data_IF_007227671825
#
_entry.id   IF_007227671825
#
_cell.length_a   1.000
_cell.length_b   1.000
_cell.length_c   1.000
_cell.angle_alpha   90.00
_cell.angle_beta   90.00
_cell.angle_gamma   90.00
#
_symmetry.space_group_name_H-M   'P 1'
#
loop_
_entity.id
_entity.type
_entity.pdbx_description
1 polymer ?
#
# COMPACT_ATOMS: atom_id res chain seq x y z
N UNK A 1 -13.10 7.49 -30.11
CA UNK A 1 -13.67 5.78 -29.01
C UNK A 1 -13.67 6.67 -27.41
N UNK A 2 -15.10 6.54 -26.95
CA UNK A 2 -14.72 7.19 -25.58
C UNK A 2 -14.56 6.72 -24.10
N UNK A 3 -13.83 7.16 -23.29
CA UNK A 3 -13.32 6.69 -22.42
C UNK A 3 -14.09 5.93 -21.69
N UNK A 4 -14.40 4.80 -20.93
CA UNK A 4 -15.17 4.36 -20.31
C UNK A 4 -14.82 4.63 -19.10
N UNK A 5 -15.06 5.87 -18.06
CA UNK A 5 -15.28 5.54 -16.64
C UNK A 5 -15.00 4.50 -16.08
N UNK A 6 -13.53 3.80 -15.26
CA UNK A 6 -13.25 2.80 -14.69
C UNK A 6 -14.56 2.89 -13.28
N UNK A 7 -15.71 1.63 -13.51
CA UNK A 7 -16.74 2.08 -12.39
C UNK A 7 -16.07 2.32 -10.98
N UNK A 8 -16.42 3.19 -10.35
CA UNK A 8 -16.10 3.62 -9.30
C UNK A 8 -15.99 3.21 -7.72
N UNK A 9 -14.91 3.41 -7.21
CA UNK A 9 -15.00 2.54 -5.75
C UNK A 9 -15.65 3.24 -4.90
N UNK A 10 -16.95 2.69 -4.45
CA UNK A 10 -17.81 2.96 -3.47
C UNK A 10 -18.07 3.42 -2.75
N UNK A 11 -16.78 2.68 -1.78
CA UNK A 11 -16.37 2.61 -0.56
C UNK A 11 -15.41 3.63 -0.15
N UNK A 12 -14.84 4.39 -1.75
CA UNK A 12 -14.09 5.13 -1.49
C UNK A 12 -15.22 6.49 -1.39
N UNK A 13 -15.96 6.49 -2.28
CA UNK A 13 -16.93 7.75 -2.14
C UNK A 13 -17.32 8.24 -1.08
N UNK A 14 -17.76 6.68 -0.15
CA UNK A 14 -18.38 6.48 1.46
C UNK A 14 -17.59 7.33 1.97
N UNK A 15 -16.05 6.98 2.25
CA UNK A 15 -15.41 7.27 3.29
C UNK A 15 -15.21 9.34 2.94
N UNK A 16 -15.00 9.43 1.29
CA UNK A 16 -14.80 10.69 0.86
C UNK A 16 -16.12 11.29 1.42
N UNK A 17 -17.61 11.22 1.30
CA UNK A 17 -18.85 11.72 1.30
C UNK A 17 -18.49 12.07 3.09
N UNK A 18 -18.13 10.74 3.65
CA UNK A 18 -17.86 11.04 5.62
C UNK A 18 -17.16 12.41 5.73
N UNK A 19 -15.94 12.37 5.15
CA UNK A 19 -14.96 13.81 4.86
C UNK A 19 -15.67 14.98 4.41
N UNK A 20 -16.63 15.38 3.80
CA UNK A 20 -17.75 16.34 3.55
C UNK A 20 -18.77 16.73 4.26
N UNK A 21 -19.11 15.44 4.81
CA UNK A 21 -20.59 15.80 5.54
C UNK A 21 -20.46 16.65 7.26
N UNK A 22 -19.04 16.58 7.63
CA UNK A 22 -18.62 17.63 8.89
C UNK A 22 -18.99 18.85 9.24
N UNK A 23 -19.59 19.26 7.87
CA UNK A 23 -20.02 20.84 7.78
C UNK A 23 -21.75 21.54 8.07
N UNK A 24 -22.03 20.30 8.69
CA UNK A 24 -24.13 20.90 9.46
C UNK A 24 -24.26 20.35 10.21
N UNK A 25 -23.69 20.76 11.90
CA UNK A 25 -24.56 20.36 12.97
C UNK A 25 -24.94 21.63 13.67
N UNK A 26 -26.28 21.57 13.65
CA UNK A 26 -26.96 22.53 14.82
C UNK A 26 -26.62 22.53 16.02
N UNK A 27 -26.67 23.47 16.92
CA UNK A 27 -25.81 24.33 18.01
C UNK A 27 -26.91 23.15 18.87
N UNK A 28 -26.06 22.49 19.86
CA UNK A 28 -26.72 22.48 21.37
C UNK A 28 -25.49 23.23 22.35
N UNK A 29 -25.65 23.75 23.49
CA UNK A 29 -25.00 24.25 24.33
C UNK A 29 -23.77 24.14 24.33
N UNK A 30 -22.69 25.34 24.42
CA UNK A 30 -21.06 25.49 24.40
C UNK A 30 -20.74 24.55 25.73
N UNK A 31 -19.92 23.72 24.87
CA UNK A 31 -18.62 23.07 25.72
C UNK A 31 -17.68 23.95 24.83
N UNK A 32 -16.78 24.38 25.41
CA UNK A 32 -15.87 25.21 24.78
C UNK A 32 -15.40 24.92 23.45
N UNK A 33 -14.20 25.17 22.39
CA UNK A 33 -14.15 24.92 21.26
C UNK A 33 -12.78 24.15 21.57
N UNK A 34 -12.91 22.64 21.60
CA UNK A 34 -11.79 21.33 21.73
C UNK A 34 -10.94 21.93 20.82
N UNK A 35 -9.82 22.42 20.59
CA UNK A 35 -8.49 23.10 19.54
C UNK A 35 -8.71 21.35 18.97
N UNK A 36 -9.46 21.47 17.46
CA UNK A 36 -8.97 20.70 16.59
C UNK A 36 -7.50 20.52 16.59
N UNK A 37 -6.68 19.39 16.66
CA UNK A 37 -5.30 18.94 16.99
C UNK A 37 -5.16 18.44 15.02
N UNK A 38 -4.27 19.86 14.27
CA UNK A 38 -3.83 19.15 13.43
C UNK A 38 -2.95 17.91 12.89
N UNK A 39 -2.92 16.92 12.92
CA UNK A 39 -2.21 15.85 12.51
C UNK A 39 -1.71 15.73 11.02
N UNK A 40 -0.63 15.87 10.43
CA UNK A 40 -0.25 15.46 9.27
C UNK A 40 -0.04 13.71 9.18
N UNK A 41 -0.12 13.62 7.82
CA UNK A 41 0.50 11.63 7.54
C UNK A 41 1.48 11.80 6.41
N UNK A 42 2.94 11.63 6.49
CA UNK A 42 3.81 11.08 5.97
C UNK A 42 4.11 10.01 5.64
N UNK A 43 3.74 9.49 3.69
CA UNK A 43 4.62 7.95 3.68
C UNK A 43 5.48 8.04 2.80
N UNK A 44 5.94 6.80 2.44
CA UNK A 44 6.72 6.32 1.31
C UNK A 44 5.94 5.99 -0.03
N UNK A 45 6.44 6.22 -1.34
CA UNK A 45 6.05 5.64 -2.35
C UNK A 45 5.32 4.01 -2.67
N UNK A 46 6.18 3.15 -1.73
CA UNK A 46 5.89 1.62 -1.69
C UNK A 46 4.29 1.15 -0.67
N UNK A 47 3.85 2.18 -0.25
CA UNK A 47 2.53 2.14 0.12
C UNK A 47 1.29 1.61 -1.18
N UNK A 48 2.00 2.53 -2.71
CA UNK A 48 1.10 1.87 -3.09
C UNK A 48 -0.54 2.30 -3.46
N UNK A 49 -0.76 3.97 -2.78
CA UNK A 49 -2.02 4.22 -2.88
C UNK A 49 -2.55 4.60 -4.28
N UNK A 50 -3.71 4.54 -4.60
CA UNK A 50 -3.84 4.92 -5.70
C UNK A 50 -4.16 6.34 -5.73
N UNK A 51 -3.42 6.91 -6.83
CA UNK A 51 -3.14 8.63 -7.30
C UNK A 51 -4.24 9.39 -7.45
N UNK A 52 -5.61 9.12 -7.66
CA UNK A 52 -6.60 9.65 -7.38
C UNK A 52 -6.49 9.67 -5.65
N UNK A 53 -6.81 8.53 -5.51
CA UNK A 53 -7.15 8.82 -3.13
C UNK A 53 -5.99 9.77 -3.06
N UNK A 54 -5.06 9.98 -3.33
CA UNK A 54 -3.84 11.04 -3.14
C UNK A 54 -4.34 12.06 -3.42
N UNK A 55 -4.21 12.55 -4.65
CA UNK A 55 -4.93 13.68 -5.04
C UNK A 55 -5.73 14.42 -4.35
N UNK A 56 -7.03 13.67 -4.49
CA UNK A 56 -8.03 13.91 -3.34
C UNK A 56 -7.69 14.43 -1.91
N UNK A 57 -6.48 13.38 -1.03
CA UNK A 57 -7.05 14.27 -0.03
C UNK A 57 -5.61 14.96 0.57
N UNK A 58 -4.41 15.17 -0.64
CA UNK A 58 -3.42 15.89 -0.49
C UNK A 58 -3.72 17.51 -0.61
N UNK A 59 -4.94 17.76 -0.71
CA UNK A 59 -5.05 19.37 -1.44
C UNK A 59 -4.86 19.96 0.02
N UNK A 60 -5.13 19.63 1.22
CA UNK A 60 -4.70 20.49 2.20
C UNK A 60 -3.24 20.56 2.77
N UNK A 61 -2.59 19.90 2.16
CA UNK A 61 -1.54 19.27 3.03
C UNK A 61 -1.15 18.34 3.87
N UNK A 62 -2.55 17.54 4.33
CA UNK A 62 -2.39 16.39 5.45
C UNK A 62 -2.20 15.30 4.63
N UNK A 63 -1.69 14.46 3.84
CA UNK A 63 -0.99 13.77 3.32
C UNK A 63 0.58 13.96 2.17
N UNK A 64 1.77 13.81 3.02
CA UNK A 64 2.81 13.65 2.02
C UNK A 64 3.22 12.17 1.68
N UNK A 65 3.09 12.03 -0.30
CA UNK A 65 4.26 10.87 0.02
C UNK A 65 5.73 10.90 -1.06
N UNK A 66 6.68 10.80 -0.12
CA UNK A 66 7.75 10.42 -0.39
C UNK A 66 8.28 9.78 -1.17
N UNK A 67 8.51 10.05 -2.65
CA UNK A 67 9.37 9.24 -3.25
C UNK A 67 10.76 8.43 -3.25
N UNK A 68 10.34 6.70 -3.56
CA UNK A 68 11.41 6.24 -3.37
C UNK A 68 12.48 5.95 -4.64
N UNK A 69 13.80 6.66 -4.50
CA UNK A 69 14.56 6.56 -6.23
C UNK A 69 14.82 5.27 -6.44
N UNK A 70 14.24 4.88 -7.86
CA UNK A 70 14.60 3.55 -8.65
C UNK A 70 15.86 4.46 -9.78
N UNK A 71 16.98 3.45 -9.49
CA UNK A 71 18.01 3.47 -10.70
C UNK A 71 18.11 2.09 -12.15
N UNK A 72 18.23 2.93 -13.08
CA UNK A 72 18.49 2.36 -14.23
C UNK A 72 19.49 2.29 -14.82
N UNK A 73 20.91 1.91 -14.71
CA UNK A 73 21.88 2.18 -14.96
C UNK A 73 22.82 3.64 -14.68
N UNK A 74 22.80 5.01 -15.33
CA UNK A 74 23.18 5.90 -14.31
C UNK A 74 22.43 7.23 -14.21
N UNK A 75 20.77 6.29 -14.64
CA UNK A 75 19.89 7.37 -14.46
C UNK A 75 19.20 7.07 -13.06
N UNK A 76 18.47 8.14 -12.47
CA UNK A 76 17.34 8.09 -11.57
C UNK A 76 16.77 8.73 -11.80
N UNK A 77 15.35 7.87 -11.23
CA UNK A 77 13.84 8.33 -11.67
C UNK A 77 12.93 8.20 -9.77
N UNK A 78 12.26 8.98 -9.82
CA UNK A 78 11.27 9.24 -8.28
C UNK A 78 9.65 8.51 -9.20
N UNK A 79 9.16 8.12 -7.64
CA UNK A 79 8.21 7.27 -8.20
C UNK A 79 6.88 8.51 -8.74
N UNK A 80 6.17 8.43 -10.01
CA UNK A 80 5.46 9.45 -10.24
C UNK A 80 5.95 10.41 -11.38
N UNK A 81 7.04 10.08 -12.27
CA UNK A 81 7.45 10.91 -13.50
C UNK A 81 7.46 9.55 -14.39
N UNK A 82 6.60 10.55 -15.47
CA UNK A 82 6.06 9.55 -16.69
C UNK A 82 6.45 8.89 -16.99
N UNK A 83 6.06 7.07 -17.46
CA UNK A 83 7.10 6.29 -18.03
C UNK A 83 8.41 5.40 -17.52
N UNK A 84 7.79 5.61 -15.84
CA UNK A 84 9.67 5.02 -15.04
C UNK A 84 8.56 3.54 -15.38
N UNK A 85 7.49 2.70 -15.27
CA UNK A 85 7.10 1.96 -15.04
C UNK A 85 7.35 0.94 -16.56
N UNK A 86 7.20 1.87 -17.64
CA UNK A 86 8.03 1.17 -18.85
C UNK A 86 9.21 0.77 -19.13
N UNK A 87 9.92 1.96 -18.72
CA UNK A 87 11.56 2.21 -18.30
C UNK A 87 11.88 0.96 -17.28
N UNK A 88 11.46 0.72 -16.37
CA UNK A 88 12.10 -0.38 -15.74
C UNK A 88 11.41 -1.52 -16.39
N UNK A 89 10.00 -1.84 -17.08
CA UNK A 89 9.87 -3.08 -17.53
C UNK A 89 11.02 -3.61 -18.32
N UNK A 90 11.50 -2.84 -19.78
CA UNK A 90 12.65 -2.64 -20.08
C UNK A 90 13.50 -3.42 -19.93
N UNK A 91 14.31 -2.15 -19.08
CA UNK A 91 15.53 -2.96 -17.97
C UNK A 91 15.27 -4.29 -17.94
N UNK A 92 14.59 -4.60 -17.11
CA UNK A 92 14.21 -6.01 -16.65
C UNK A 92 14.14 -6.82 -17.60
N UNK A 93 13.43 -6.78 -18.78
CA UNK A 93 13.52 -7.94 -19.79
C UNK A 93 14.87 -8.05 -20.43
N UNK A 94 15.30 -7.00 -20.61
CA UNK A 94 16.95 -7.06 -21.10
C UNK A 94 17.75 -7.65 -20.36
N UNK A 95 17.39 -7.44 -19.18
CA UNK A 95 18.59 -8.57 -17.90
C UNK A 95 19.58 -6.86 -17.38
N UNK A 96 19.27 -6.02 -17.55
CA UNK A 96 20.07 -4.48 -17.02
C UNK A 96 19.21 -4.88 -15.69
N UNK A 97 20.27 -4.31 -15.14
CA UNK A 97 20.47 -3.89 -13.50
C UNK A 97 19.17 -2.66 -12.77
N UNK A 98 18.68 -3.08 -12.42
CA UNK A 98 17.52 -2.00 -11.88
C UNK A 98 17.75 -2.32 -10.04
N UNK A 99 17.91 -0.79 -9.66
CA UNK A 99 18.44 -0.61 -8.22
C UNK A 99 17.66 0.15 -7.54
N UNK A 100 17.10 0.54 -6.33
CA UNK A 100 16.87 0.97 -5.55
C UNK A 100 16.95 1.76 -4.32
N UNK A 101 16.77 2.68 -3.88
CA UNK A 101 17.05 3.78 -2.65
C UNK A 101 16.01 4.03 -1.94
N UNK A 102 16.82 4.15 -0.37
CA UNK A 102 15.72 4.68 0.33
C UNK A 102 15.62 6.21 0.20
N UNK A 103 14.42 7.09 0.29
CA UNK A 103 14.71 8.29 0.26
C UNK A 103 15.81 9.41 1.30
N UNK A 104 16.22 10.23 0.74
CA UNK A 104 17.19 10.65 2.09
C UNK A 104 16.48 11.13 3.74
N UNK A 105 17.00 11.58 4.70
CA UNK A 105 16.40 12.31 5.47
C UNK A 105 16.14 13.66 5.42
N UNK A 106 17.19 14.43 4.51
CA UNK A 106 16.36 15.71 3.89
C UNK A 106 15.21 15.98 2.90
N UNK A 107 14.93 14.71 2.53
CA UNK A 107 13.43 14.38 1.94
C UNK A 107 12.78 14.98 2.69
N UNK A 108 12.50 13.49 3.69
CA UNK A 108 11.91 13.88 4.92
C UNK A 108 11.74 15.19 5.64
N UNK A 109 12.90 15.65 6.18
CA UNK A 109 12.62 16.58 6.75
C UNK A 109 12.08 17.78 5.90
N UNK A 110 12.03 18.09 4.74
CA UNK A 110 11.32 18.93 3.96
C UNK A 110 9.79 18.81 3.47
N UNK A 111 9.25 17.31 3.86
CA UNK A 111 7.93 16.82 4.02
C UNK A 111 7.92 17.72 5.36
N UNK A 112 8.28 17.10 6.80
CA UNK A 112 8.04 17.66 7.33
C UNK A 112 7.51 19.14 8.27
N UNK A 113 8.80 19.89 7.71
CA UNK A 113 8.84 21.02 8.17
C UNK A 113 7.54 21.74 6.48
N UNK A 114 7.29 21.11 5.74
CA UNK A 114 6.36 21.32 5.01
C UNK A 114 4.62 21.76 5.63
N UNK A 115 4.50 20.34 6.50
CA UNK A 115 3.41 20.11 7.09
C UNK A 115 3.33 21.44 8.17
N UNK A 116 4.51 21.15 8.81
CA UNK A 116 4.68 22.48 10.01
C UNK A 116 3.83 24.07 9.30
N UNK A 117 4.69 24.06 7.97
CA UNK A 117 4.06 25.80 7.48
C UNK A 117 2.37 25.42 6.35
N UNK A 118 2.27 24.24 6.55
CA UNK A 118 0.25 24.32 6.24
C UNK A 118 -0.61 24.58 7.43
N UNK A 119 0.13 24.49 8.78
CA UNK A 119 -0.18 24.78 10.04
C UNK A 119 -0.55 23.38 10.51
N UNK A 120 -0.11 22.67 10.66
CA UNK A 120 0.04 21.40 11.23
C UNK A 120 0.55 20.84 12.98
N UNK A 121 0.23 20.72 13.52
CA UNK A 121 0.54 20.27 14.87
C UNK A 121 1.65 19.05 15.18
N UNK A 122 1.24 18.30 14.41
CA UNK A 122 2.38 17.12 14.32
C UNK A 122 2.09 16.18 13.00
N UNK A 123 2.68 15.48 13.08
CA UNK A 123 2.91 14.08 12.00
C UNK A 123 3.12 12.97 12.27
N UNK A 124 2.50 11.77 11.45
CA UNK A 124 2.49 10.56 11.78
C UNK A 124 3.24 10.06 10.43
N UNK A 125 4.38 9.22 10.43
CA UNK A 125 5.09 8.86 9.12
C UNK A 125 5.67 7.59 9.54
N UNK A 126 4.69 6.85 8.47
CA UNK A 126 4.13 5.57 8.10
C UNK A 126 5.03 5.06 6.75
N UNK A 127 5.84 4.31 7.18
CA UNK A 127 6.84 3.46 5.67
C UNK A 127 6.78 2.42 5.69
N UNK A 128 7.62 1.70 4.85
CA UNK A 128 7.81 0.49 4.18
C UNK A 128 8.33 -0.01 5.27
N UNK A 129 8.17 -1.62 5.75
CA UNK A 129 9.09 -2.05 6.40
C UNK A 129 10.42 -1.92 6.95
N UNK A 130 11.18 -1.89 7.38
CA UNK A 130 12.94 -1.78 8.42
C UNK A 130 13.37 -2.61 7.72
N UNK A 131 12.80 -3.97 7.50
CA UNK A 131 13.47 -5.44 7.43
C UNK A 131 13.75 -5.31 5.74
N UNK A 132 12.64 -4.15 5.12
CA UNK A 132 12.65 -4.65 3.54
C UNK A 132 13.38 -3.08 3.22
N UNK A 133 13.13 -2.37 3.88
CA UNK A 133 13.90 -0.59 3.25
C UNK A 133 14.83 0.17 4.80
N UNK A 134 15.47 0.93 4.45
CA UNK A 134 16.08 1.82 5.59
C UNK A 134 15.41 2.70 5.47
N UNK A 135 14.06 3.00 4.81
CA UNK A 135 13.38 4.26 5.15
C UNK A 135 12.79 5.01 6.41
N UNK A 136 12.43 3.49 7.28
CA UNK A 136 12.01 4.02 8.38
C UNK A 136 13.52 4.75 9.34
N UNK A 137 14.32 4.49 9.18
CA UNK A 137 15.76 4.95 9.14
C UNK A 137 15.88 6.78 9.28
N UNK A 138 15.72 6.64 7.94
CA UNK A 138 15.60 8.05 7.24
C UNK A 138 15.01 8.79 8.00
N UNK A 139 13.58 8.77 7.95
CA UNK A 139 12.40 9.21 8.65
C UNK A 139 12.91 9.58 9.75
N UNK A 140 13.22 8.80 10.99
CA UNK A 140 13.17 8.51 12.29
C UNK A 140 15.01 9.70 12.39
N UNK A 141 16.07 10.08 11.48
CA UNK A 141 16.89 10.45 11.65
C UNK A 141 16.27 12.44 11.02
N UNK A 142 15.23 12.33 10.14
CA UNK A 142 14.79 13.24 9.95
C UNK A 142 13.28 13.71 10.94
N UNK A 143 12.98 13.40 11.70
CA UNK A 143 12.40 13.59 12.66
C UNK A 143 12.86 13.88 14.43
N UNK A 144 14.09 13.96 14.50
CA UNK A 144 15.34 14.29 15.38
C UNK A 144 15.90 15.98 14.80
N UNK A 145 15.58 16.06 13.65
CA UNK A 145 16.13 17.52 13.31
C UNK A 145 15.02 18.83 13.09
N UNK A 146 13.82 18.46 12.76
CA UNK A 146 12.69 19.10 13.18
C UNK A 146 12.09 19.40 14.49
N UNK A 147 11.36 20.83 14.51
CA UNK A 147 10.88 21.21 15.90
C UNK A 147 9.40 20.54 15.85
N UNK A 148 8.42 20.39 15.28
CA UNK A 148 7.33 19.52 15.32
C UNK A 148 7.08 18.51 15.35
N UNK A 149 6.16 17.94 16.13
CA UNK A 149 6.82 16.47 16.83
C UNK A 149 6.22 15.82 15.81
N UNK A 150 7.16 14.46 15.49
CA UNK A 150 7.28 13.14 14.74
C UNK A 150 6.88 12.11 15.12
N UNK A 151 5.86 11.08 14.68
CA UNK A 151 5.65 9.98 15.21
C UNK A 151 6.07 9.22 14.03
N UNK A 152 7.18 7.96 14.17
CA UNK A 152 7.25 7.34 13.17
C UNK A 152 7.57 6.02 13.26
N UNK A 153 6.60 5.37 12.33
CA UNK A 153 5.77 4.18 12.23
C UNK A 153 6.33 3.17 11.25
N UNK A 154 6.71 1.94 11.67
CA UNK A 154 7.16 1.16 10.97
C UNK A 154 6.39 -0.01 10.51
N UNK A 155 5.56 -0.17 9.42
CA UNK A 155 4.84 -0.69 8.57
C UNK A 155 4.49 -2.32 9.19
N UNK A 156 5.65 -2.62 8.69
CA UNK A 156 6.41 -4.21 9.03
C UNK A 156 5.66 -4.84 7.50
N UNK A 157 4.74 -4.04 6.55
CA UNK A 157 4.60 -4.64 5.58
C UNK A 157 4.99 -3.76 4.08
N UNK A 158 4.37 -3.85 3.40
CA UNK A 158 4.26 -3.58 1.74
C UNK A 158 3.72 -2.86 1.38
N UNK A 159 3.16 -2.67 -0.07
CA UNK A 159 2.30 -2.09 -1.32
C UNK A 159 0.96 -1.99 -0.21
N UNK A 160 -0.38 -1.96 -0.76
CA UNK A 160 -1.66 -1.67 -0.52
C UNK A 160 -1.72 -2.25 1.27
N UNK A 161 -0.76 -3.11 1.54
CA UNK A 161 -1.31 -3.39 2.90
C UNK A 161 -0.34 -2.24 3.85
N UNK A 162 0.24 -1.65 3.57
CA UNK A 162 1.09 -0.49 4.15
C UNK A 162 -0.09 0.88 3.89
N UNK A 163 -0.59 0.81 2.75
CA UNK A 163 -1.74 2.13 2.11
C UNK A 163 -2.92 1.90 2.75
N UNK A 164 -3.06 0.72 2.89
CA UNK A 164 -4.51 0.64 4.31
C UNK A 164 -4.03 1.19 5.60
N UNK A 165 -3.12 1.08 6.20
CA UNK A 165 -2.35 1.50 7.13
C UNK A 165 -2.73 2.99 7.12
N UNK A 166 -2.03 4.00 6.18
CA UNK A 166 -1.82 5.11 5.95
C UNK A 166 -3.61 5.25 5.74
N UNK A 167 -4.50 5.03 4.70
CA UNK A 167 -5.83 5.54 4.86
C UNK A 167 -6.64 5.83 6.15
N UNK A 168 -6.04 4.49 6.97
CA UNK A 168 -6.52 4.69 8.67
C UNK A 168 -5.89 5.94 9.16
N UNK A 169 -4.80 5.76 9.29
CA UNK A 169 -4.38 7.12 9.51
C UNK A 169 -5.16 8.35 9.01
N UNK A 170 -4.97 8.91 8.14
CA UNK A 170 -5.48 10.21 7.19
C UNK A 170 -7.19 10.25 7.37
N UNK A 171 -7.81 8.85 7.74
CA UNK A 171 -9.17 9.43 8.04
C UNK A 171 -9.33 10.02 9.63
N UNK A 172 -8.36 9.30 10.27
CA UNK A 172 -8.27 9.64 11.79
C UNK A 172 -7.99 11.35 11.72
N UNK A 173 -6.85 11.53 10.89
CA UNK A 173 -6.55 13.12 10.87
C UNK A 173 -7.44 13.78 10.35
N UNK A 174 -8.60 13.50 9.72
CA UNK A 174 -9.21 13.91 8.69
C UNK A 174 -10.43 14.09 10.33
N UNK A 175 -10.52 13.78 11.15
CA UNK A 175 -11.58 13.96 12.03
C UNK A 175 -10.98 14.59 13.03
N UNK A 176 -9.72 14.96 12.79
CA UNK A 176 -9.12 16.21 13.98
C UNK A 176 -8.88 15.30 15.38
N UNK A 177 -8.07 13.93 14.92
CA UNK A 177 -7.75 12.93 16.15
C UNK A 177 -5.90 13.84 16.25
N UNK A 178 -5.88 13.59 17.45
CA UNK A 178 -4.47 13.57 18.07
C UNK A 178 -3.24 12.69 17.16
N UNK A 179 -2.25 12.91 17.55
CA UNK A 179 -0.87 12.11 16.49
C UNK A 179 -1.13 10.46 17.20
N UNK A 180 -1.19 10.67 18.04
CA UNK A 180 -1.46 8.92 19.05
C UNK A 180 -2.45 8.64 18.58
N UNK A 181 -3.64 8.76 18.17
CA UNK A 181 -4.69 8.06 18.19
C UNK A 181 -4.36 7.98 16.70
N UNK A 182 -4.60 8.85 15.70
CA UNK A 182 -3.51 8.72 14.50
C UNK A 182 -2.79 7.61 13.78
N UNK A 183 -1.92 7.37 15.15
CA UNK A 183 -1.02 6.54 14.93
C UNK A 183 -2.08 5.05 15.31
N UNK A 184 -2.35 4.83 16.47
CA UNK A 184 -3.11 3.85 16.54
C UNK A 184 -4.24 3.43 15.48
N UNK A 185 -4.98 4.56 14.62
CA UNK A 185 -6.04 3.86 13.80
C UNK A 185 -5.03 2.98 12.55
N UNK A 186 -3.44 3.92 12.28
CA UNK A 186 -2.98 3.27 11.15
C UNK A 186 -2.09 1.65 11.75
N UNK A 187 -1.75 1.19 13.24
CA UNK A 187 -1.56 -0.04 13.26
C UNK A 187 -2.76 -0.76 13.58
N UNK A 188 -4.20 -0.06 14.05
CA UNK A 188 -5.31 -1.37 13.89
C UNK A 188 -5.12 -1.61 12.37
N UNK A 189 -5.27 -1.10 11.76
CA UNK A 189 -5.65 -1.34 10.00
C UNK A 189 -4.23 -2.12 9.94
N UNK A 190 -3.22 -2.20 10.02
CA UNK A 190 -1.60 -2.82 9.25
C UNK A 190 -2.07 -4.08 10.16
N UNK A 191 -2.62 -4.00 11.78
CA UNK A 191 -2.68 -5.50 12.16
C UNK A 191 -3.41 -7.00 11.08
N UNK A 192 -4.60 -5.84 10.28
CA UNK A 192 -5.76 -6.65 10.08
C UNK A 192 -5.08 -7.09 8.31
N UNK A 193 -3.85 -6.46 7.86
CA UNK A 193 -3.52 -6.85 6.54
C UNK A 193 -2.49 -7.83 6.59
N UNK A 194 -2.80 -8.34 5.30
CA UNK A 194 -1.79 -9.31 4.73
C UNK A 194 -1.31 -9.27 3.33
N UNK A 195 -0.01 -9.79 3.32
CA UNK A 195 0.69 -10.00 1.74
C UNK A 195 0.68 -11.31 1.25
N UNK A 196 0.19 -11.53 -0.03
CA UNK A 196 0.68 -13.05 -0.32
C UNK A 196 1.04 -12.84 -1.79
N UNK A 197 1.89 -12.85 -2.84
CA UNK A 197 2.45 -12.86 -3.69
C UNK A 197 3.51 -14.10 -4.34
N UNK A 198 2.69 -14.46 -5.76
CA UNK A 198 3.72 -15.18 -6.57
C UNK A 198 5.00 -14.28 -7.38
N UNK A 199 5.99 -14.94 -7.63
CA UNK A 199 7.09 -14.61 -8.47
C UNK A 199 7.43 -15.18 -9.68
N UNK A 200 7.80 -14.71 -10.66
CA UNK A 200 7.95 -15.88 -11.62
C UNK A 200 9.38 -16.28 -11.37
N UNK A 201 10.03 -15.72 -10.73
CA UNK A 201 11.54 -15.90 -10.23
C UNK A 201 12.10 -15.42 -9.13
N UNK A 202 12.94 -16.06 -8.02
CA UNK A 202 13.41 -15.22 -7.01
C UNK A 202 15.10 -14.23 -7.44
N UNK A 203 14.83 -14.30 -8.68
CA UNK A 203 16.23 -13.57 -9.42
C UNK A 203 16.05 -11.86 -8.79
N UNK A 204 15.25 -11.46 -8.96
CA UNK A 204 15.20 -9.98 -8.31
C UNK A 204 15.38 -9.78 -6.66
N UNK A 205 14.64 -10.48 -6.38
CA UNK A 205 14.65 -10.72 -5.25
C UNK A 205 15.37 -10.79 -4.44
N UNK A 206 16.92 -11.75 -4.80
CA UNK A 206 18.00 -11.97 -4.42
C UNK A 206 18.89 -11.15 -5.16
N UNK A 207 18.94 -10.62 -6.24
CA UNK A 207 19.82 -9.34 -6.37
C UNK A 207 19.61 -8.02 -5.69
N UNK A 208 18.54 -7.94 -5.57
CA UNK A 208 17.83 -6.08 -4.53
C UNK A 208 18.68 -6.74 -3.07
N UNK A 209 18.75 -8.01 -2.90
CA UNK A 209 19.08 -8.31 -1.17
C UNK A 209 17.42 -8.04 -0.03
N UNK A 210 16.62 -8.68 -1.11
CA UNK A 210 15.21 -8.72 -0.14
C UNK A 210 14.36 -10.27 -0.51
N UNK A 211 15.36 -11.19 -0.40
CA UNK A 211 14.75 -12.82 -0.47
C UNK A 211 14.30 -12.94 0.77
N UNK A 212 15.27 -12.43 1.99
CA UNK A 212 14.54 -12.95 3.14
C UNK A 212 14.95 -14.89 3.26
N UNK A 213 14.18 -14.75 4.08
CA UNK A 213 14.13 -16.74 4.67
C UNK A 213 13.36 -17.13 2.92
N UNK A 214 13.36 -16.62 2.25
CA UNK A 214 13.26 -17.22 0.76
C UNK A 214 14.32 -17.65 0.17
N UNK A 215 15.57 -17.44 0.22
CA UNK A 215 16.91 -17.62 -0.06
C UNK A 215 16.98 -18.94 0.25
N UNK A 216 16.10 -20.26 1.20
CA UNK A 216 16.39 -21.51 1.55
C UNK A 216 15.55 -21.99 0.12
N UNK A 217 15.00 -21.24 -0.58
CA UNK A 217 14.52 -21.97 -1.88
C UNK A 217 15.63 -21.90 -3.11
N UNK A 218 16.14 -21.37 -2.99
CA UNK A 218 17.46 -20.94 -4.02
C UNK A 218 18.46 -22.18 -4.11
N UNK A 219 18.74 -22.91 -4.95
CA UNK A 219 19.33 -24.01 -5.14
C UNK A 219 18.48 -24.77 -5.54
N UNK A 220 17.35 -25.12 -5.14
CA UNK A 220 16.30 -26.60 -5.73
C UNK A 220 16.06 -26.82 -6.63
N UNK A 221 16.81 -26.06 -8.12
CA UNK A 221 16.01 -26.36 -9.84
C UNK A 221 15.46 -25.40 -9.75
N UNK A 222 16.11 -24.42 -10.82
CA UNK A 222 15.88 -23.25 -12.02
C UNK A 222 14.27 -23.16 -12.18
N UNK A 223 13.21 -24.31 -11.66
CA UNK A 223 12.11 -24.29 -11.94
C UNK A 223 10.52 -24.31 -11.27
N UNK A 224 11.14 -23.81 -9.93
CA UNK A 224 10.23 -23.56 -8.82
C UNK A 224 9.71 -22.15 -9.15
N UNK A 225 8.27 -22.10 -9.03
CA UNK A 225 7.38 -20.82 -8.74
C UNK A 225 7.10 -20.48 -7.28
N UNK A 226 7.87 -19.81 -6.64
CA UNK A 226 7.46 -19.64 -5.32
C UNK A 226 6.16 -18.90 -5.06
N UNK A 227 4.89 -19.26 -3.87
CA UNK A 227 4.24 -18.17 -3.27
C UNK A 227 4.90 -17.87 -2.28
N UNK A 228 4.63 -16.55 -2.22
CA UNK A 228 5.74 -15.74 -0.72
C UNK A 228 4.62 -14.98 -0.04
N UNK A 229 4.81 -14.58 1.08
CA UNK A 229 4.46 -13.71 1.73
C UNK A 229 5.45 -12.74 2.76
N UNK A 230 4.86 -11.30 3.19
CA UNK A 230 5.41 -10.66 3.96
C UNK A 230 4.87 -11.04 5.39
N UNK A 231 6.01 -11.40 6.08
CA UNK A 231 5.38 -11.84 7.48
C UNK A 231 6.28 -10.90 8.84
N UNK A 232 6.18 -10.16 9.59
CA UNK A 232 7.15 -9.54 10.38
C UNK A 232 7.81 -8.21 9.43
N UNK A 233 7.81 -8.27 8.67
CA UNK A 233 8.16 -7.10 7.53
C UNK A 233 9.11 -8.13 6.93
N UNK A 234 9.39 -9.13 6.53
CA UNK A 234 10.04 -9.84 5.98
C UNK A 234 9.49 -10.77 4.70
N UNK A 235 10.06 -11.34 3.62
CA UNK A 235 9.58 -11.87 2.67
C UNK A 235 10.03 -13.52 3.77
N UNK A 236 8.81 -14.27 3.47
CA UNK A 236 8.81 -15.50 3.34
C UNK A 236 8.42 -16.52 2.78
N UNK A 237 8.82 -17.80 2.16
CA UNK A 237 8.56 -18.60 1.62
C UNK A 237 7.54 -19.31 2.33
N UNK A 238 6.15 -19.26 1.71
CA UNK A 238 4.58 -20.11 1.54
C UNK A 238 4.97 -21.52 0.96
N UNK A 239 4.92 -21.63 -0.23
CA UNK A 239 4.94 -22.63 -0.81
C UNK A 239 5.90 -22.63 -2.55
N UNK A 240 6.35 -24.41 -2.57
CA UNK A 240 6.77 -24.47 -3.95
C UNK A 240 5.93 -25.02 -5.17
N UNK A 241 5.82 -23.89 -5.86
CA UNK A 241 5.16 -24.75 -6.89
C UNK A 241 5.90 -24.81 -8.32
N UNK A 242 5.25 -25.50 -9.30
CA UNK A 242 6.40 -26.12 -10.62
C UNK A 242 5.79 -25.47 -11.68
N UNK A 243 4.82 -24.96 -11.71
CA UNK A 243 3.89 -23.95 -12.98
C UNK A 243 3.25 -22.65 -12.46
N UNK A 244 3.37 -21.59 -13.13
CA UNK A 244 2.99 -20.29 -12.60
C UNK A 244 1.21 -20.94 -12.70
N UNK A 245 1.02 -21.29 -13.41
CA UNK A 245 -0.98 -21.51 -13.53
C UNK A 245 -1.52 -22.32 -12.58
N UNK A 246 -0.42 -23.30 -11.97
CA UNK A 246 -0.60 -23.67 -10.46
C UNK A 246 -0.36 -22.74 -9.52
N UNK A 247 0.87 -22.31 -9.19
CA UNK A 247 0.67 -21.04 -8.51
C UNK A 247 0.03 -20.18 -8.13
N UNK A 248 -0.73 -19.41 -9.14
CA UNK A 248 -1.79 -18.18 -9.22
C UNK A 248 -2.61 -19.13 -8.87
N UNK A 249 -3.51 -19.73 -9.09
CA UNK A 249 -3.89 -21.21 -8.88
C UNK A 249 -4.22 -21.29 -7.42
N UNK A 250 -3.14 -21.69 -6.84
CA UNK A 250 -2.96 -21.90 -5.10
C UNK A 250 -2.60 -20.65 -4.24
N UNK A 251 -2.57 -19.62 -5.41
CA UNK A 251 -2.19 -18.12 -4.88
C UNK A 251 -3.65 -17.56 -4.34
N UNK A 252 -4.60 -17.67 -5.54
CA UNK A 252 -5.93 -17.37 -4.92
C UNK A 252 -6.43 -18.85 -4.20
N UNK A 253 -6.20 -19.39 -3.80
CA UNK A 253 -7.31 -20.80 -2.84
C UNK A 253 -6.86 -20.21 -1.50
N UNK A 254 -4.94 -19.82 -0.84
CA UNK A 254 -4.42 -19.35 0.31
C UNK A 254 -5.40 -17.99 0.09
N UNK A 255 -5.68 -17.05 -0.51
CA UNK A 255 -6.29 -15.44 -0.37
C UNK A 255 -7.85 -16.25 0.09
N UNK A 256 -8.51 -16.98 -0.49
CA UNK A 256 -9.89 -17.29 -0.52
C UNK A 256 -10.08 -17.67 1.18
N UNK A 257 -8.62 -18.65 1.29
CA UNK A 257 -9.08 -19.48 2.93
C UNK A 257 -8.63 -17.94 4.23
N UNK A 258 -7.86 -17.35 3.14
CA UNK A 258 -7.52 -15.91 4.50
C UNK A 258 -9.01 -15.31 4.49
N UNK A 259 -9.75 -14.84 3.57
CA UNK A 259 -10.52 -13.67 3.41
C UNK A 259 -11.85 -14.77 4.18
N UNK A 260 -11.90 -15.36 4.09
CA UNK A 260 -13.13 -17.23 4.61
C UNK A 260 -12.66 -16.41 6.01
N UNK A 261 -11.67 -16.39 6.44
CA UNK A 261 -11.33 -16.24 8.02
C UNK A 261 -12.03 -15.18 8.91
N UNK A 262 -12.52 -13.59 8.10
CA UNK A 262 -12.51 -12.69 7.96
C UNK A 262 -14.07 -12.91 8.60
N UNK A 263 -14.73 -11.15 8.72
CA UNK A 263 -16.15 -10.89 9.08
C UNK A 263 -17.04 -10.96 7.79
N UNK A 264 -18.02 -11.34 7.84
CA UNK A 264 -18.40 -11.61 6.26
C UNK A 264 -19.09 -9.80 5.81
N UNK A 265 -18.15 -10.33 4.40
CA UNK A 265 -18.28 -9.03 4.26
C UNK A 265 -17.36 -8.01 4.06
N UNK A 266 -16.58 -7.95 5.09
CA UNK A 266 -15.33 -7.29 5.77
C UNK A 266 -13.87 -7.41 4.93
N UNK A 267 -13.96 -8.24 4.00
CA UNK A 267 -12.95 -8.44 3.64
C UNK A 267 -12.46 -7.24 1.97
N UNK A 268 -11.09 -6.80 2.66
CA UNK A 268 -10.68 -6.03 1.47
C UNK A 268 -9.99 -6.94 0.50
N UNK A 269 -9.57 -6.90 -0.46
CA UNK A 269 -8.69 -7.11 -1.71
C UNK A 269 -8.44 -6.60 -2.81
N UNK A 270 -7.53 -6.40 -2.49
CA UNK A 270 -6.54 -5.83 -3.67
C UNK A 270 -5.08 -6.71 -4.38
N UNK A 271 -5.55 -6.56 -5.62
CA UNK A 271 -4.66 -7.13 -6.89
C UNK A 271 -3.31 -6.20 -6.99
N UNK A 272 -2.12 -6.49 -7.12
CA UNK A 272 -0.92 -5.62 -7.94
C UNK A 272 -0.61 -6.66 -8.63
N UNK A 273 0.22 -5.84 -9.53
CA UNK A 273 0.78 -6.59 -10.81
C UNK A 273 2.07 -5.54 -11.47
N UNK A 274 2.77 -6.57 -12.11
CA UNK A 274 3.86 -5.67 -12.52
C UNK A 274 4.31 -6.29 -14.26
N UNK A 275 3.46 -5.56 -15.43
CA UNK A 275 3.67 -6.03 -16.62
C UNK A 275 2.89 -7.53 -17.43
N UNK A 276 1.75 -7.63 -16.58
CA UNK A 276 1.06 -8.44 -16.89
C UNK A 276 -0.91 -7.94 -16.35
N UNK A 277 -1.49 -7.13 -17.21
CA UNK A 277 -2.45 -6.38 -16.07
C UNK A 277 -3.56 -7.75 -16.49
N UNK A 278 -3.59 -8.48 -17.48
CA UNK A 278 -4.96 -9.47 -18.07
C UNK A 278 -5.21 -10.30 -17.07
N UNK A 279 -4.08 -10.89 -16.27
CA UNK A 279 -3.96 -11.81 -15.55
C UNK A 279 -4.30 -11.52 -14.32
N UNK A 280 -3.97 -10.34 -13.82
CA UNK A 280 -4.00 -9.56 -12.51
C UNK A 280 -5.68 -8.96 -12.85
N UNK A 281 -6.63 -8.93 -13.87
CA UNK A 281 -7.71 -8.86 -14.08
C UNK A 281 -8.78 -10.49 -13.90
N UNK A 282 -7.92 -10.78 -14.37
CA UNK A 282 -8.58 -12.57 -14.15
C UNK A 282 -8.19 -13.02 -12.78
N UNK A 283 -7.43 -12.75 -12.39
CA UNK A 283 -7.39 -13.14 -10.70
C UNK A 283 -8.50 -12.07 -9.84
N UNK A 284 -8.45 -11.22 -10.02
CA UNK A 284 -9.56 -10.14 -9.45
C UNK A 284 -10.44 -10.60 -9.09
N UNK A 285 -11.26 -11.11 -10.75
CA UNK A 285 -12.58 -11.32 -10.94
C UNK A 285 -12.98 -12.93 -10.52
N UNK A 286 -11.62 -13.82 -10.26
CA UNK A 286 -11.96 -14.93 -9.65
C UNK A 286 -11.98 -15.16 -7.96
N UNK A 287 -11.35 -14.22 -7.73
CA UNK A 287 -11.59 -13.17 -6.04
C UNK A 287 -12.66 -13.07 -5.79
N UNK A 288 -13.43 -12.01 -6.50
CA UNK A 288 -14.80 -11.72 -6.47
C UNK A 288 -15.63 -12.41 -6.41
N UNK A 289 -15.63 -13.51 -7.44
CA UNK A 289 -16.24 -14.86 -7.07
C UNK A 289 -16.50 -15.26 -6.07
N UNK A 290 -14.94 -15.85 -5.62
CA UNK A 290 -15.09 -16.90 -4.73
C UNK A 290 -14.97 -16.22 -3.44
N UNK A 291 -15.21 -14.83 -3.02
CA UNK A 291 -15.62 -14.39 -1.60
C UNK A 291 -16.68 -13.15 -1.59
N UNK A 292 -17.79 -13.99 -1.41
CA UNK A 292 -19.25 -13.11 -1.46
C UNK A 292 -19.35 -12.12 -0.43
N UNK A 293 -19.70 -10.89 -1.27
CA UNK A 293 -19.62 -10.32 -0.33
C UNK A 293 -18.34 -8.65 0.24
N UNK A 294 -17.51 -9.24 -0.62
CA UNK A 294 -16.19 -8.33 -0.36
C UNK A 294 -16.23 -7.22 -1.13
N UNK A 295 -15.68 -6.01 -0.49
CA UNK A 295 -15.72 -4.84 -1.57
C UNK A 295 -15.11 -4.90 -3.17
N UNK A 296 -15.60 -4.15 -4.40
CA UNK A 296 -14.59 -4.52 -5.35
C UNK A 296 -13.29 -4.53 -5.47
N UNK A 297 -12.76 -5.73 -6.14
CA UNK A 297 -11.00 -6.26 -5.92
C UNK A 297 -10.49 -4.73 -6.44
N UNK A 298 -9.29 -3.93 -5.85
CA UNK A 298 -8.73 -3.07 -6.45
C UNK A 298 -7.41 -3.59 -7.80
N UNK A 299 -7.27 -3.07 -8.60
CA UNK A 299 -6.27 -3.85 -9.31
C UNK A 299 -5.56 -2.44 -9.36
N UNK A 300 -4.18 -2.52 -8.99
CA UNK A 300 -3.33 -1.47 -9.21
C UNK A 300 -1.28 -2.34 -10.34
N UNK A 301 -0.87 -1.23 -10.89
CA UNK A 301 0.71 -1.59 -11.06
C UNK A 301 1.35 -1.60 -9.70
N UNK A 302 2.28 -2.36 -9.56
CA UNK A 302 2.72 -2.40 -8.32
C UNK A 302 4.03 -0.96 -8.13
N UNK A 303 4.35 -0.19 -7.97
CA UNK A 303 5.19 0.89 -7.54
C UNK A 303 6.66 0.50 -8.42
N UNK A 304 7.15 1.49 -8.59
CA UNK A 304 8.51 1.16 -9.50
C UNK A 304 9.36 0.51 -8.43
N UNK A 305 9.69 0.84 -7.38
CA UNK A 305 10.40 1.05 -6.16
C UNK A 305 9.90 -0.98 -6.16
N UNK A 306 9.03 -1.22 -5.94
CA UNK A 306 8.76 -2.64 -5.58
C UNK A 306 8.76 -3.50 -6.64
N UNK A 307 8.19 -3.28 -8.24
CA UNK A 307 8.75 -3.43 -9.21
C UNK A 307 9.99 -3.95 -9.43
N UNK A 308 10.98 -3.27 -8.88
CA UNK A 308 12.54 -3.35 -9.48
C UNK A 308 12.80 -4.97 -8.69
N UNK A 309 12.18 -5.18 -7.10
CA UNK A 309 12.46 -6.40 -6.61
C UNK A 309 11.91 -7.28 -6.92
N UNK A 310 10.68 -7.35 -6.75
CA UNK A 310 9.30 -8.34 -7.50
C UNK A 310 9.95 -8.69 -9.07
N UNK A 311 10.54 -8.18 -9.72
CA UNK A 311 10.48 -8.32 -11.60
C UNK A 311 8.93 -8.62 -12.05
N UNK A 312 9.44 -8.87 -13.52
CA UNK A 312 8.39 -8.47 -14.48
C UNK A 312 7.23 -9.77 -14.24
N UNK A 313 5.95 -9.81 -14.03
CA UNK A 313 4.87 -10.90 -14.11
C UNK A 313 4.63 -11.46 -12.92
N UNK A 314 5.32 -10.10 -11.73
CA UNK A 314 4.63 -10.70 -9.82
C UNK A 314 2.85 -10.42 -9.96
N UNK A 315 2.10 -11.24 -9.36
CA UNK A 315 1.16 -10.80 -8.83
C UNK A 315 1.09 -11.07 -7.43
N UNK A 316 0.51 -10.10 -6.93
CA UNK A 316 0.36 -10.26 -5.03
C UNK A 316 -0.67 -9.52 -4.97
N UNK A 317 -1.43 -10.14 -3.76
CA UNK A 317 -2.68 -9.66 -3.19
C UNK A 317 -2.40 -9.36 -1.97
N UNK A 318 -3.11 -8.62 -1.56
CA UNK A 318 -3.24 -8.17 -0.23
C UNK A 318 -4.65 -8.10 -0.05
N UNK A 319 -4.65 -9.02 1.30
CA UNK A 319 -6.13 -9.12 2.07
C UNK A 319 -6.06 -8.36 3.29
N UNK A 320 -7.21 -7.14 3.38
CA UNK A 320 -7.43 -6.44 4.66
C UNK A 320 -8.40 -6.63 4.65
N UNK A 321 -9.33 -5.90 5.99
CA UNK A 321 -10.55 -5.93 6.84
C UNK A 321 -11.28 -4.22 7.10
N UNK A 322 -12.55 -4.10 6.56
CA UNK A 322 -13.30 -3.17 5.93
C UNK A 322 -13.67 -2.65 7.60
N UNK A 323 -13.49 -2.44 8.49
CA UNK A 323 -14.50 -1.65 9.27
C UNK A 323 -15.73 -1.56 9.44
N UNK A 324 -16.05 -1.29 8.21
CA UNK A 324 -17.91 -1.38 8.09
C UNK A 324 -17.79 -2.55 6.94
N UNK A 325 -18.94 -3.06 7.15
CA UNK A 325 -19.64 -4.30 6.09
C UNK A 325 -19.61 -3.49 4.60
N UNK A 326 -19.69 -3.99 4.07
CA UNK A 326 -19.87 -3.41 2.79
C UNK A 326 -21.09 -3.70 2.43
N UNK A 327 -22.04 -2.40 2.19
CA UNK A 327 -23.10 -2.26 1.98
C UNK A 327 -23.77 -3.58 1.15
N UNK A 328 -24.88 -4.31 1.37
CA UNK A 328 -25.57 -5.09 0.63
C UNK A 328 -26.45 -4.46 0.09
N UNK A 329 -26.63 -4.84 -1.34
CA UNK A 329 -27.47 -4.05 -2.32
C UNK A 329 -28.94 -4.77 -1.60
N UNK A 330 -29.71 -3.86 -0.88
CA UNK A 330 -30.93 -4.20 -0.12
C UNK A 330 -31.84 -3.78 -1.52
N UNK A 331 -31.49 -4.39 -3.21
CA UNK A 331 -32.16 -4.67 -4.35
C UNK A 331 -32.99 -6.19 -4.67
N UNK A 332 -33.28 -6.34 -3.29
CA UNK A 332 -33.95 -7.83 -3.93
C UNK A 332 -34.94 -8.12 -2.98
N UNK A 333 -35.95 -7.29 -2.82
CA UNK A 333 -37.50 -8.29 -1.85
C UNK A 333 -38.74 -7.91 -2.93
N UNK A 334 -39.45 -8.95 -2.80
CA UNK A 334 -39.98 -9.59 -3.88
C UNK A 334 -41.88 -8.64 -4.18
#
# INVERSE_FOLDING_TARGET
MPHRDPAGWPWLKERLSGLRQTKQSTAGPAAGPTAVVRTAVVTDSAAALPAEWVRAVSVDGRLTVVPMPVMVGAEIYGEGEDDIAETIALALASGRPVKTSRPSPGQFEQAYLAAQRSGFESVVSLHISGELSGTVDSARLAAARVSIPVEVLDSRTVGMAQGMGVQGAVAAAADGAAAADVRESAEHELARTKVYFYVPSLEQLRRGGRIGAAASLWGTMFSIKPILAVEDGKVVPLEKVRSAAKAIARLKEIVVADAAGRPAGQALLAVHHFGNPAEAGQLASQLAEAVPGCAPVQISALPAVLAAHAGLGVLAVIVGESSTPAAQDISAAP
#
